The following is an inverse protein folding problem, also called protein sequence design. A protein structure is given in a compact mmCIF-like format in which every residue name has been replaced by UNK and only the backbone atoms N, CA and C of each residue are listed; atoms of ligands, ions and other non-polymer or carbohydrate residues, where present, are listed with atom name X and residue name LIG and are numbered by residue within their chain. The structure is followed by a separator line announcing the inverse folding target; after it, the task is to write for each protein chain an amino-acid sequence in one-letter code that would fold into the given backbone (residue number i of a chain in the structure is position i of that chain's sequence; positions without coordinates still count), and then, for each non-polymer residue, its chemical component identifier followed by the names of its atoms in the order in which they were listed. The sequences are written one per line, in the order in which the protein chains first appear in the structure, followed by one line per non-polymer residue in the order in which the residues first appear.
data_IF_588312312198
#
_entry.id   IF_588312312198
#
_cell.length_a   1.000
_cell.length_b   1.000
_cell.length_c   1.000
_cell.angle_alpha   90.00
_cell.angle_beta   90.00
_cell.angle_gamma   90.00
#
_symmetry.space_group_name_H-M   'P 1'
#
loop_
_entity.id
_entity.type
_entity.pdbx_description
1 polymer ?
#
# COMPACT_ATOMS: atom_id res chain seq x y z
N UNK A 1 -5.78 -10.14 48.01
CA UNK A 1 -6.96 -10.41 47.23
C UNK A 1 -6.34 -8.83 46.17
N UNK A 2 -5.74 -9.49 44.73
CA UNK A 2 -4.88 -8.52 44.26
C UNK A 2 -5.84 -8.40 42.98
N UNK A 3 -6.60 -7.36 42.74
CA UNK A 3 -7.51 -7.37 41.28
C UNK A 3 -6.18 -6.61 40.75
N UNK A 4 -5.88 -7.38 39.77
CA UNK A 4 -5.33 -7.42 38.39
C UNK A 4 -6.44 -6.36 37.54
N UNK A 5 -5.84 -5.03 37.23
CA UNK A 5 -6.89 -3.88 36.67
C UNK A 5 -6.47 -4.39 35.12
N UNK A 6 -6.93 -5.06 34.38
CA UNK A 6 -7.47 -5.59 32.66
C UNK A 6 -8.18 -4.14 32.12
N UNK A 7 -7.80 -3.33 32.26
CA UNK A 7 -8.16 -2.18 31.60
C UNK A 7 -7.85 -2.25 29.88
N UNK A 8 -9.58 -2.91 29.11
CA UNK A 8 -9.33 -2.78 27.84
C UNK A 8 -8.84 -1.61 27.30
N UNK A 9 -7.47 -1.66 26.65
CA UNK A 9 -7.38 -0.64 25.72
C UNK A 9 -7.85 -0.85 24.49
N UNK A 10 -8.80 0.60 24.28
CA UNK A 10 -9.64 1.19 22.93
C UNK A 10 -8.66 1.19 21.68
N UNK A 11 -8.62 0.60 20.63
CA UNK A 11 -7.96 0.63 19.56
C UNK A 11 -8.85 0.68 18.56
N UNK A 12 -8.38 1.98 18.03
CA UNK A 12 -8.99 2.20 16.44
C UNK A 12 -8.23 2.63 15.42
N UNK A 13 -8.63 2.58 14.06
CA UNK A 13 -7.77 2.88 12.97
C UNK A 13 -8.30 4.49 12.66
N UNK A 14 -7.47 5.15 13.02
CA UNK A 14 -7.43 6.71 12.53
C UNK A 14 -7.52 7.28 11.37
N UNK A 15 -6.66 6.63 10.25
CA UNK A 15 -6.38 7.50 9.03
C UNK A 15 -5.66 5.54 8.46
N UNK A 16 -5.52 5.64 7.23
CA UNK A 16 -5.35 5.27 6.00
C UNK A 16 -4.79 5.86 4.74
N UNK A 17 -3.56 5.13 4.03
CA UNK A 17 -2.97 6.41 3.09
C UNK A 17 -2.60 5.34 2.18
N UNK A 18 -2.44 5.57 1.00
CA UNK A 18 -1.71 4.97 -0.58
C UNK A 18 -1.10 5.28 -1.02
N UNK A 19 0.16 5.01 -1.67
CA UNK A 19 0.90 5.60 -2.64
C UNK A 19 1.00 4.65 -3.61
N UNK A 20 1.23 4.92 -4.83
CA UNK A 20 1.27 4.12 -5.64
C UNK A 20 2.65 4.53 -6.88
N UNK A 21 3.42 3.84 -7.09
CA UNK A 21 4.53 4.50 -8.24
C UNK A 21 3.62 4.60 -9.38
N UNK A 22 4.66 5.72 -10.23
CA UNK A 22 4.00 5.99 -11.22
C UNK A 22 4.33 5.12 -12.79
N UNK A 23 5.02 4.57 -12.55
CA UNK A 23 4.95 3.58 -13.55
C UNK A 23 4.11 2.13 -13.68
N UNK A 24 3.63 2.21 -14.91
CA UNK A 24 2.46 1.30 -14.75
C UNK A 24 2.53 0.51 -15.90
N UNK A 25 2.62 -0.61 -16.07
CA UNK A 25 2.64 -2.13 -16.96
C UNK A 25 1.41 -2.86 -16.91
N UNK A 26 0.95 -2.92 -17.75
CA UNK A 26 -0.28 -3.85 -18.02
C UNK A 26 0.25 -5.13 -18.62
N UNK A 27 -0.80 -6.08 -18.57
CA UNK A 27 -0.50 -7.34 -19.29
C UNK A 27 -0.49 -7.50 -20.63
N UNK A 28 -0.67 -7.02 -21.54
CA UNK A 28 -0.11 -6.25 -22.86
C UNK A 28 1.28 -6.07 -22.71
N UNK A 29 2.00 -5.74 -21.94
CA UNK A 29 3.33 -5.05 -21.56
C UNK A 29 3.65 -6.17 -21.46
N UNK A 30 3.43 -7.13 -20.51
CA UNK A 30 4.15 -8.27 -19.74
C UNK A 30 4.56 -9.19 -21.28
N UNK A 31 3.20 -9.43 -21.77
CA UNK A 31 2.78 -10.14 -22.76
C UNK A 31 4.33 -10.33 -23.71
N UNK A 32 4.59 -9.17 -23.99
CA UNK A 32 5.85 -8.79 -24.99
C UNK A 32 6.92 -9.01 -24.58
N UNK A 33 7.11 -9.51 -23.17
CA UNK A 33 8.54 -9.56 -22.39
C UNK A 33 8.86 -10.95 -21.88
N UNK A 34 7.51 -12.09 -21.46
CA UNK A 34 7.30 -13.42 -21.34
C UNK A 34 6.14 -13.61 -21.64
N UNK A 35 6.23 -15.46 -22.09
CA UNK A 35 5.48 -15.80 -22.20
C UNK A 35 4.23 -16.26 -21.41
N UNK A 36 3.53 -15.43 -22.00
CA UNK A 36 1.78 -15.43 -21.46
C UNK A 36 0.82 -14.57 -22.10
N UNK A 37 0.07 -14.56 -21.31
CA UNK A 37 -1.88 -13.59 -22.09
C UNK A 37 -2.45 -12.74 -20.91
N UNK A 38 -2.61 -11.72 -21.63
CA UNK A 38 -3.88 -10.96 -20.25
C UNK A 38 -5.01 -11.95 -20.65
N UNK A 39 -5.50 -12.94 -21.36
CA UNK A 39 -6.32 -14.02 -20.60
C UNK A 39 -6.00 -14.73 -19.84
N UNK A 40 -5.10 -15.31 -19.57
CA UNK A 40 -4.89 -15.88 -18.48
C UNK A 40 -3.94 -15.56 -17.16
N UNK A 41 -3.60 -14.08 -17.32
CA UNK A 41 -3.33 -13.54 -16.35
C UNK A 41 -4.88 -13.16 -15.33
N UNK A 42 -5.81 -12.55 -16.54
CA UNK A 42 -6.83 -11.93 -15.63
C UNK A 42 -7.08 -13.59 -15.27
N UNK A 43 -7.60 -14.66 -16.20
CA UNK A 43 -8.67 -15.76 -15.75
C UNK A 43 -8.05 -16.12 -14.15
N UNK A 44 -6.91 -15.92 -13.67
CA UNK A 44 -6.10 -16.92 -12.75
C UNK A 44 -6.25 -15.57 -11.79
N UNK A 45 -6.09 -14.45 -11.55
CA UNK A 45 -5.68 -13.33 -10.77
C UNK A 45 -6.20 -12.02 -10.64
N UNK A 46 -7.10 -12.16 -11.21
CA UNK A 46 -8.24 -10.90 -11.90
C UNK A 46 -7.14 -9.56 -11.92
N UNK A 47 -6.20 -9.49 -12.33
CA UNK A 47 -4.96 -8.37 -12.54
C UNK A 47 -5.27 -7.98 -13.47
N UNK A 48 -5.36 -6.37 -14.19
CA UNK A 48 -4.90 -6.26 -15.70
C UNK A 48 -4.11 -5.20 -15.60
N UNK A 49 -3.52 -4.58 -14.97
CA UNK A 49 -2.12 -3.56 -14.82
C UNK A 49 -1.55 -3.75 -13.03
N UNK A 50 0.00 -3.36 -12.85
CA UNK A 50 0.43 -3.41 -11.78
C UNK A 50 1.37 -2.14 -11.95
N UNK A 51 1.94 -1.88 -10.73
CA UNK A 51 2.30 -0.42 -10.85
C UNK A 51 3.75 -0.94 -9.99
N UNK A 52 5.18 -0.55 -10.97
CA UNK A 52 6.66 -0.44 -10.47
C UNK A 52 7.43 0.56 -9.78
N UNK A 53 8.62 0.59 -8.97
CA UNK A 53 8.94 1.16 -8.36
C UNK A 53 9.74 1.83 -9.12
N UNK A 54 10.20 3.38 -9.23
CA UNK A 54 11.45 3.29 -10.20
C UNK A 54 12.87 2.97 -9.36
N UNK A 55 14.57 2.75 -10.47
CA UNK A 55 15.30 2.06 -9.95
C UNK A 55 16.09 2.72 -8.25
N UNK A 56 15.92 4.18 -8.44
CA UNK A 56 15.96 5.07 -7.33
C UNK A 56 15.05 5.50 -6.40
N UNK A 57 13.87 4.53 -6.27
CA UNK A 57 12.53 5.23 -5.30
C UNK A 57 12.49 3.89 -4.90
N UNK A 58 13.02 4.10 -3.06
CA UNK A 58 12.96 3.10 -1.89
C UNK A 58 11.97 2.71 -1.31
N UNK A 59 11.73 1.66 -0.98
CA UNK A 59 10.12 1.26 0.00
C UNK A 59 10.37 2.27 0.93
N UNK A 60 11.35 2.82 1.38
CA UNK A 60 10.76 4.59 2.43
C UNK A 60 10.45 5.36 2.22
N UNK A 61 10.89 5.60 0.58
CA UNK A 61 9.75 6.73 -0.23
C UNK A 61 8.84 6.34 -0.20
N UNK A 62 8.17 5.47 -0.96
CA UNK A 62 6.49 4.66 -0.92
C UNK A 62 6.07 4.89 0.25
N UNK A 63 6.77 4.29 1.91
CA UNK A 63 6.06 4.17 2.74
C UNK A 63 5.58 5.52 3.48
N UNK A 64 6.68 6.75 3.07
CA UNK A 64 6.51 8.26 3.43
C UNK A 64 5.60 8.90 2.81
N UNK A 65 5.43 8.72 1.36
CA UNK A 65 4.28 9.35 0.71
C UNK A 65 2.97 8.57 1.40
N UNK A 66 3.13 7.54 1.26
CA UNK A 66 1.79 6.68 2.22
C UNK A 66 0.81 6.89 3.40
N UNK A 67 1.95 7.17 4.04
CA UNK A 67 2.12 7.73 5.84
C UNK A 67 1.70 9.19 5.55
N UNK A 68 1.94 10.10 4.68
CA UNK A 68 1.88 11.32 4.66
C UNK A 68 -0.03 11.19 4.83
N UNK A 69 0.01 10.43 3.16
CA UNK A 69 -1.38 10.60 3.01
C UNK A 69 -2.37 9.84 3.96
N UNK A 70 -2.03 9.24 5.10
CA UNK A 70 -2.73 8.41 6.08
C UNK A 70 -2.98 9.43 7.78
N UNK A 71 -1.70 10.30 8.04
CA UNK A 71 -1.98 11.04 8.41
C UNK A 71 -2.82 12.61 8.21
N UNK A 72 -2.95 12.56 6.78
CA UNK A 72 -3.79 13.93 6.40
C UNK A 72 -4.87 13.16 6.65
N UNK A 73 -5.60 11.95 5.73
CA UNK A 73 -6.73 11.34 6.18
C UNK A 73 -7.23 11.59 8.06
N UNK A 74 -6.34 11.13 8.96
CA UNK A 74 -6.25 11.06 10.30
C UNK A 74 -6.85 12.75 10.55
N UNK A 75 -6.18 13.55 10.01
CA UNK A 75 -6.26 14.80 10.53
C UNK A 75 -5.00 15.62 11.72
N UNK A 76 -4.14 14.22 11.72
CA UNK A 76 -3.61 14.42 12.86
C UNK A 76 -1.72 14.52 12.34
N UNK A 77 -0.94 15.68 12.66
CA UNK A 77 0.69 16.09 12.97
C UNK A 77 1.20 14.57 13.24
N UNK A 78 2.62 14.99 12.19
CA UNK A 78 3.72 13.59 12.60
C UNK A 78 4.78 13.33 13.83
N UNK A 79 4.06 15.06 14.45
CA UNK A 79 4.37 14.96 16.01
C UNK A 79 3.97 14.82 17.18
N UNK A 80 2.37 14.17 16.94
CA UNK A 80 1.59 13.84 17.46
C UNK A 80 1.74 12.60 18.43
N UNK A 81 1.43 12.78 20.10
CA UNK A 81 2.30 11.43 20.98
C UNK A 81 1.21 10.64 21.24
#
# INVERSE_FOLDING_TARGET
MSQGNNSLRRVAILGSGVYLPEKTVTNCDLEKIVDTSDEWIYSRTGMRERRIAREDQATSDLAALAAQAALDNAGISADEK
#
